data_IF_887576588296
#
_entry.id   IF_887576588296
#
_cell.length_a   1.000
_cell.length_b   1.000
_cell.length_c   1.000
_cell.angle_alpha   90.00
_cell.angle_beta   90.00
_cell.angle_gamma   90.00
#
_symmetry.space_group_name_H-M   'P 1'
#
loop_
_entity.id
_entity.type
_entity.pdbx_description
1 polymer ?
#
# COMPACT_ATOMS: atom_id res chain seq x y z
N UNK A 1 34.11 -17.10 16.81
CA UNK A 1 32.95 -17.08 18.54
C UNK A 1 32.29 -18.16 17.22
N UNK A 2 31.63 -19.40 18.41
CA UNK A 2 30.80 -20.97 18.06
C UNK A 2 29.47 -19.66 18.00
N UNK A 3 29.07 -19.81 17.14
CA UNK A 3 27.18 -19.07 16.85
C UNK A 3 26.50 -20.08 18.46
N UNK A 4 25.98 -18.70 19.18
CA UNK A 4 24.71 -19.23 20.02
C UNK A 4 23.79 -19.44 19.24
N UNK A 5 23.48 -20.67 18.71
CA UNK A 5 22.56 -21.41 17.76
C UNK A 5 20.88 -21.59 18.79
N UNK A 6 20.43 -20.56 17.71
CA UNK A 6 19.50 -20.38 18.24
C UNK A 6 18.14 -21.51 18.98
N UNK A 7 17.72 -21.45 19.82
CA UNK A 7 16.90 -22.81 20.45
C UNK A 7 15.95 -23.19 19.70
N UNK A 8 15.51 -22.02 18.96
CA UNK A 8 14.07 -22.12 17.88
C UNK A 8 14.79 -22.99 16.70
N UNK A 9 15.83 -22.51 16.12
CA UNK A 9 16.27 -22.92 14.85
C UNK A 9 16.60 -24.63 15.14
N UNK A 10 16.96 -25.37 16.65
CA UNK A 10 17.12 -26.62 16.60
C UNK A 10 15.90 -27.25 16.60
N UNK A 11 14.89 -27.15 16.66
CA UNK A 11 13.81 -27.51 16.75
C UNK A 11 13.37 -28.08 15.31
N UNK A 12 13.16 -29.92 15.33
CA UNK A 12 13.23 -30.32 14.21
C UNK A 12 11.80 -30.14 13.49
N UNK A 13 12.05 -29.96 11.86
CA UNK A 13 10.94 -29.25 11.27
C UNK A 13 10.50 -30.96 10.46
N UNK A 14 9.10 -31.15 10.71
CA UNK A 14 8.29 -32.31 10.08
C UNK A 14 8.35 -32.41 8.35
N UNK A 15 9.00 -33.58 7.85
CA UNK A 15 9.58 -33.41 6.29
C UNK A 15 8.12 -32.47 5.83
N UNK A 16 6.93 -32.24 6.11
CA UNK A 16 5.96 -31.61 5.50
C UNK A 16 6.31 -30.28 5.65
N UNK A 17 6.79 -29.77 6.79
CA UNK A 17 7.41 -28.40 7.17
C UNK A 17 8.42 -28.31 6.50
N UNK A 18 9.44 -29.22 6.24
CA UNK A 18 10.31 -28.38 5.46
C UNK A 18 10.37 -28.56 3.48
N UNK A 19 9.30 -29.24 3.37
CA UNK A 19 9.12 -29.12 1.68
C UNK A 19 8.56 -27.87 1.47
N UNK A 20 7.31 -27.08 1.99
CA UNK A 20 6.90 -26.27 2.48
C UNK A 20 7.40 -24.90 2.69
N UNK A 21 8.43 -25.23 3.63
CA UNK A 21 9.32 -23.75 3.75
C UNK A 21 10.32 -23.40 2.36
N UNK A 22 10.53 -24.82 1.75
CA UNK A 22 11.32 -24.41 0.53
C UNK A 22 10.66 -24.18 -0.56
N UNK A 23 9.62 -24.46 -0.75
CA UNK A 23 8.91 -23.88 -1.50
C UNK A 23 8.19 -22.24 -1.25
N UNK A 24 8.61 -22.28 -0.40
CA UNK A 24 7.83 -20.30 0.27
C UNK A 24 9.34 -19.73 0.15
N UNK A 25 10.57 -20.42 0.35
CA UNK A 25 11.94 -19.98 -0.19
C UNK A 25 12.34 -19.20 -1.66
N UNK A 26 12.14 -20.38 -2.19
CA UNK A 26 11.89 -20.42 -4.09
C UNK A 26 10.82 -19.45 -4.46
N UNK A 27 9.79 -19.52 -4.27
CA UNK A 27 8.77 -18.11 -4.45
C UNK A 27 8.67 -17.05 -3.91
N UNK A 28 9.25 -16.94 -2.98
CA UNK A 28 9.71 -15.29 -2.21
C UNK A 28 10.99 -15.00 -3.40
N UNK A 29 12.05 -15.66 -3.50
CA UNK A 29 13.57 -15.22 -4.28
C UNK A 29 12.74 -14.89 -5.86
N UNK A 30 12.15 -16.17 -6.22
CA UNK A 30 11.66 -15.50 -7.84
C UNK A 30 10.82 -14.22 -7.86
N UNK A 31 9.89 -13.67 -6.40
CA UNK A 31 9.06 -12.34 -6.59
C UNK A 31 10.21 -11.49 -6.35
N UNK A 32 11.49 -11.30 -5.52
CA UNK A 32 12.04 -10.48 -4.86
C UNK A 32 13.16 -10.27 -6.37
N UNK A 33 13.42 -11.51 -7.41
CA UNK A 33 14.65 -10.94 -8.44
C UNK A 33 14.04 -10.78 -9.31
N UNK A 34 12.30 -10.59 -9.42
CA UNK A 34 11.73 -10.30 -10.02
C UNK A 34 11.35 -8.66 -10.17
N UNK A 35 11.07 -8.27 -8.76
CA UNK A 35 10.67 -6.90 -8.14
C UNK A 35 12.04 -6.22 -8.46
N UNK A 36 13.24 -6.70 -7.79
CA UNK A 36 14.77 -6.36 -8.68
C UNK A 36 14.80 -5.75 -9.67
N UNK A 37 14.49 -6.60 -11.02
CA UNK A 37 14.74 -6.13 -12.25
C UNK A 37 14.00 -4.93 -12.43
N UNK A 38 12.74 -5.31 -12.11
CA UNK A 38 11.66 -4.34 -12.65
C UNK A 38 11.94 -2.24 -11.62
N UNK A 39 12.74 -2.66 -10.71
CA UNK A 39 13.21 -1.04 -10.27
C UNK A 39 14.50 -0.73 -10.99
N UNK A 40 15.46 -2.06 -11.03
CA UNK A 40 16.27 -1.74 -12.28
C UNK A 40 15.67 -1.42 -13.84
N UNK A 41 15.03 -1.40 -14.50
CA UNK A 41 14.17 -1.07 -15.08
C UNK A 41 14.17 0.24 -15.37
N UNK A 42 12.93 0.47 -14.20
CA UNK A 42 12.37 1.96 -14.05
C UNK A 42 13.62 2.99 -14.07
N UNK A 43 14.88 2.26 -13.11
CA UNK A 43 15.80 3.55 -13.00
C UNK A 43 16.90 3.80 -14.55
N UNK A 44 16.39 2.61 -15.51
CA UNK A 44 17.14 2.70 -16.75
C UNK A 44 18.87 2.08 -16.51
N UNK A 45 18.51 1.18 -15.28
CA UNK A 45 20.12 0.49 -15.29
C UNK A 45 19.88 -0.46 -15.88
N UNK A 46 21.41 -0.86 -16.52
CA UNK A 46 21.44 -2.32 -17.38
C UNK A 46 21.89 -3.03 -16.44
N UNK A 47 22.45 -2.88 -15.00
CA UNK A 47 22.52 -4.01 -14.56
C UNK A 47 21.63 -3.71 -12.72
N UNK A 48 21.31 -4.83 -12.18
CA UNK A 48 20.58 -5.22 -11.30
C UNK A 48 21.40 -4.21 -9.70
N UNK A 49 21.62 -3.58 -9.15
CA UNK A 49 22.37 -3.26 -8.15
C UNK A 49 21.70 -3.24 -6.55
N UNK A 50 22.32 -3.48 -5.84
CA UNK A 50 22.12 -3.88 -4.41
C UNK A 50 20.91 -2.94 -4.10
N UNK A 51 21.09 -1.57 -4.15
CA UNK A 51 20.21 -1.09 -4.17
C UNK A 51 18.81 -0.81 -4.92
N UNK A 52 18.68 -1.88 -6.01
CA UNK A 52 17.40 -2.16 -6.51
C UNK A 52 16.80 -3.49 -5.79
N UNK A 53 17.91 -4.18 -5.04
CA UNK A 53 17.06 -5.23 -4.05
C UNK A 53 16.43 -4.90 -2.83
N UNK A 54 17.70 -3.93 -2.09
CA UNK A 54 16.60 -3.37 -0.98
C UNK A 54 15.09 -2.94 -1.20
N UNK A 55 15.50 -1.80 -2.62
CA UNK A 55 13.95 -1.31 -2.74
C UNK A 55 12.79 -2.64 -2.79
N UNK A 56 12.81 -3.42 -3.88
CA UNK A 56 12.62 -4.73 -4.00
C UNK A 56 11.91 -5.46 -2.76
N UNK A 57 12.81 -5.58 -2.01
CA UNK A 57 12.44 -5.93 -0.45
C UNK A 57 11.44 -5.11 0.34
N UNK A 58 11.81 -4.24 0.56
CA UNK A 58 11.10 -2.88 0.96
C UNK A 58 9.27 -2.68 0.62
N UNK A 59 9.32 -3.41 -0.67
CA UNK A 59 7.75 -3.03 -1.69
C UNK A 59 7.45 -4.59 -1.09
N UNK A 60 8.17 -5.38 -1.23
CA UNK A 60 7.48 -7.22 -1.20
C UNK A 60 6.99 -7.45 1.05
N UNK A 61 7.94 -6.45 1.57
CA UNK A 61 7.46 -6.61 3.18
C UNK A 61 6.46 -5.68 3.65
N UNK A 62 6.28 -4.24 2.76
CA UNK A 62 5.51 -3.41 2.91
C UNK A 62 4.03 -3.18 2.46
N UNK A 63 3.00 -4.81 2.59
CA UNK A 63 2.07 -4.96 2.11
C UNK A 63 0.73 -3.92 2.91
N UNK A 64 1.53 -3.67 3.94
CA UNK A 64 0.59 -3.06 5.20
C UNK A 64 0.08 -1.44 5.25
N UNK A 65 1.20 -0.74 4.88
CA UNK A 65 0.73 0.75 4.54
C UNK A 65 -0.09 1.07 3.51
N UNK A 66 -0.22 1.08 2.66
CA UNK A 66 -0.76 0.96 1.47
C UNK A 66 -2.06 0.89 1.88
N UNK A 67 -2.73 -0.56 1.79
CA UNK A 67 -3.93 -1.08 1.77
C UNK A 67 -4.60 0.19 3.47
N UNK A 68 -3.69 0.43 4.49
CA UNK A 68 -4.20 1.53 5.50
C UNK A 68 -4.65 2.50 5.07
N UNK A 69 -3.26 3.59 3.98
CA UNK A 69 -4.08 4.56 3.43
C UNK A 69 -4.78 4.22 2.44
N UNK A 70 -5.42 3.67 1.81
CA UNK A 70 -6.48 3.24 0.93
C UNK A 70 -7.43 3.21 1.22
N UNK A 71 -7.57 2.22 2.95
CA UNK A 71 -8.78 2.81 3.64
C UNK A 71 -8.90 3.75 4.14
N UNK A 72 -8.12 4.61 4.91
CA UNK A 72 -8.50 5.80 5.66
C UNK A 72 -8.59 6.74 4.69
N UNK A 73 -8.39 7.07 3.21
CA UNK A 73 -8.28 8.04 2.01
C UNK A 73 -9.93 7.77 1.24
N UNK A 74 -10.66 6.37 1.44
CA UNK A 74 -11.48 5.95 1.27
C UNK A 74 -12.96 6.56 1.96
N UNK A 75 -12.66 6.21 3.43
CA UNK A 75 -13.43 6.69 4.37
C UNK A 75 -13.42 8.16 5.04
N UNK A 76 -12.31 8.82 4.60
CA UNK A 76 -12.45 10.19 5.02
C UNK A 76 -12.89 10.91 3.40
N UNK A 77 -12.49 10.35 2.61
CA UNK A 77 -12.71 10.91 1.69
C UNK A 77 -14.78 10.66 1.13
N UNK A 78 -15.17 9.52 1.73
CA UNK A 78 -16.81 9.53 1.94
C UNK A 78 -17.40 10.15 2.67
N UNK A 79 -16.71 10.45 3.56
CA UNK A 79 -17.20 11.27 5.18
C UNK A 79 -17.39 13.01 4.86
N UNK A 80 -16.44 13.11 3.52
CA UNK A 80 -15.74 14.16 2.99
C UNK A 80 -16.92 14.74 2.20
N UNK A 81 -17.57 13.80 1.34
CA UNK A 81 -18.39 13.95 -0.28
C UNK A 81 -19.40 14.30 0.77
N UNK A 82 -20.03 13.06 1.62
CA UNK A 82 -21.58 13.04 1.74
C UNK A 82 -21.69 14.25 2.50
N UNK A 83 -20.69 14.82 3.87
CA UNK A 83 -20.87 16.31 4.20
C UNK A 83 -20.95 17.59 2.83
N UNK A 84 -20.46 17.34 1.83
CA UNK A 84 -20.37 18.92 0.69
C UNK A 84 -21.83 18.67 0.82
N UNK A 85 -22.35 17.57 0.22
CA UNK A 85 -24.14 16.99 -0.81
C UNK A 85 -24.77 17.73 0.30
N UNK A 86 -24.36 17.68 1.84
CA UNK A 86 -25.55 18.23 2.49
C UNK A 86 -25.32 19.57 2.91
N UNK A 87 -24.22 20.18 2.88
CA UNK A 87 -23.77 22.17 2.84
C UNK A 87 -24.10 22.11 1.49
N UNK A 88 -23.84 21.46 0.81
CA UNK A 88 -24.63 22.08 -0.58
C UNK A 88 -25.84 22.38 -0.52
N UNK A 89 -26.96 21.51 -0.45
CA UNK A 89 -28.50 21.40 -0.28
C UNK A 89 -28.84 22.40 0.39
N UNK A 90 -28.45 22.90 2.04
CA UNK A 90 -28.36 23.69 2.70
C UNK A 90 -28.30 25.04 2.05
N UNK A 91 -27.13 25.28 1.48
CA UNK A 91 -26.01 26.51 1.01
C UNK A 91 -27.57 27.04 -0.40
N UNK A 92 -27.66 25.78 -1.12
CA UNK A 92 -29.01 26.19 -2.31
C UNK A 92 -30.00 26.55 -1.94
N UNK A 93 -30.69 25.95 -0.62
CA UNK A 93 -32.18 26.56 -0.07
C UNK A 93 -31.56 28.31 0.35
N UNK A 94 -30.72 28.43 0.84
CA UNK A 94 -30.45 29.71 1.68
C UNK A 94 -29.99 30.96 0.80
N UNK A 95 -29.63 30.49 -0.58
CA UNK A 95 -29.13 31.36 -1.66
C UNK A 95 -27.66 32.32 -1.01
N UNK A 96 -26.79 31.22 -0.45
CA UNK A 96 -25.26 31.62 0.12
C UNK A 96 -24.15 31.02 -0.94
N UNK A 97 -24.02 31.43 -1.64
CA UNK A 97 -22.91 31.17 -2.92
C UNK A 97 -21.71 31.16 -2.70
N UNK A 98 -21.29 31.47 -1.74
CA UNK A 98 -19.88 30.99 -0.84
C UNK A 98 -19.86 29.23 -0.16
N UNK A 99 -20.98 29.47 0.36
CA UNK A 99 -21.36 28.07 0.66
C UNK A 99 -21.41 27.28 -0.08
N UNK A 100 -21.65 27.72 -1.33
CA UNK A 100 -21.90 26.63 -2.15
C UNK A 100 -20.21 26.64 -3.04
N UNK A 101 -20.19 27.23 -3.24
CA UNK A 101 -18.85 27.01 -4.00
C UNK A 101 -17.37 26.05 -2.65
N UNK A 102 -17.92 26.48 -1.81
CA UNK A 102 -16.99 25.87 -0.90
C UNK A 102 -17.19 24.54 -0.62
N UNK A 103 -18.42 24.04 -0.50
CA UNK A 103 -18.97 22.56 -0.61
C UNK A 103 -18.78 22.12 -1.79
N UNK A 104 -18.83 22.57 -3.02
CA UNK A 104 -18.23 22.24 -4.51
C UNK A 104 -16.77 21.66 -4.14
N UNK A 105 -16.05 22.45 -3.60
CA UNK A 105 -14.53 22.05 -3.53
C UNK A 105 -14.50 21.05 -2.95
N UNK A 106 -14.86 20.93 -1.33
CA UNK A 106 -14.81 19.64 -0.67
C UNK A 106 -15.55 18.73 -1.06
N UNK A 107 -16.66 18.73 -2.20
CA UNK A 107 -17.23 17.59 -2.87
C UNK A 107 -16.21 16.90 -3.67
N UNK A 108 -15.58 17.72 -4.52
CA UNK A 108 -14.51 17.40 -5.24
C UNK A 108 -13.40 16.90 -4.42
N UNK A 109 -13.08 17.48 -3.78
CA UNK A 109 -11.84 16.64 -2.69
C UNK A 109 -11.97 15.38 -2.02
N UNK A 110 -13.11 15.43 -1.73
CA UNK A 110 -13.72 14.08 -1.32
C UNK A 110 -13.41 12.96 -2.20
N UNK A 111 -14.50 13.48 -3.54
CA UNK A 111 -14.23 12.34 -4.72
C UNK A 111 -12.89 11.70 -4.90
N UNK A 112 -12.01 12.75 -5.14
CA UNK A 112 -10.70 12.34 -5.33
C UNK A 112 -10.45 11.31 -4.09
N UNK A 113 -10.00 11.90 -2.99
CA UNK A 113 -10.05 10.61 -1.86
C UNK A 113 -10.33 9.16 -2.08
N UNK A 114 -11.68 9.23 -1.93
CA UNK A 114 -12.45 8.10 -2.29
C UNK A 114 -11.53 7.49 -4.10
N UNK A 115 -12.09 8.48 -4.78
CA UNK A 115 -11.23 7.36 -5.85
C UNK A 115 -9.88 7.06 -6.08
N UNK A 116 -8.49 7.61 -4.80
CA UNK A 116 -7.25 7.11 -5.23
C UNK A 116 -7.32 6.30 -3.84
N UNK A 117 -8.30 5.95 -2.84
CA UNK A 117 -8.59 4.95 -2.24
C UNK A 117 -9.35 3.36 -2.45
N UNK A 118 -10.01 3.65 -3.42
CA UNK A 118 -10.35 2.64 -4.17
C UNK A 118 -9.85 1.90 -5.11
N UNK A 119 -9.15 2.77 -6.09
CA UNK A 119 -7.84 2.30 -7.12
C UNK A 119 -6.37 2.10 -6.19
#
# INVERSE_FOLDING_TARGET
MPDKKDPIAAKALYPDARSKVREYVEKFFISLLLQAKIEAFNSSAETVLISHVDEAYRKIISPKRRTWFKQLSAIVGGALFGSAISIFASAYSGGNSFLMLLSMIFGFIGMFLVFLGIT
#
